data_IF_027189053531
#
_entry.id   IF_027189053531
#
_cell.length_a   1.000
_cell.length_b   1.000
_cell.length_c   1.000
_cell.angle_alpha   90.00
_cell.angle_beta   90.00
_cell.angle_gamma   90.00
#
_symmetry.space_group_name_H-M   'P 1'
#
loop_
_entity.id
_entity.type
_entity.pdbx_description
1 polymer ?
#
# COMPACT_ATOMS: atom_id res chain seq x y z
N UNK A 1 6.22 1.21 -9.49
CA UNK A 1 6.71 2.82 -10.05
C UNK A 1 7.46 3.40 -8.67
N UNK A 2 7.97 4.55 -9.42
CA UNK A 2 9.38 5.28 -8.56
C UNK A 2 8.59 5.98 -7.26
N UNK A 3 7.70 6.36 -7.12
CA UNK A 3 6.87 6.32 -5.66
C UNK A 3 6.69 5.19 -4.92
N UNK A 4 6.31 4.07 -5.22
CA UNK A 4 6.33 2.90 -4.61
C UNK A 4 7.84 2.48 -4.37
N UNK A 5 8.49 2.98 -5.58
CA UNK A 5 10.32 2.13 -4.90
C UNK A 5 10.80 3.26 -3.78
N UNK A 6 10.21 4.78 -3.55
CA UNK A 6 11.35 5.45 -2.90
C UNK A 6 10.34 5.36 -1.51
N UNK A 7 9.49 4.34 -1.83
CA UNK A 7 9.03 4.76 -0.40
C UNK A 7 9.73 3.29 0.24
N UNK A 8 9.87 2.57 -0.62
CA UNK A 8 10.57 1.16 0.11
C UNK A 8 10.92 0.21 -0.76
N UNK A 9 12.23 -0.24 -1.04
CA UNK A 9 12.55 -1.01 -1.85
C UNK A 9 13.75 -2.36 -1.32
N UNK A 10 13.65 -3.21 -2.15
CA UNK A 10 14.54 -4.57 -2.03
C UNK A 10 16.18 -3.73 -1.98
N UNK A 11 16.74 -3.73 -1.01
CA UNK A 11 18.59 -3.40 -1.23
C UNK A 11 19.07 -3.50 -2.47
N UNK A 12 19.77 -2.57 -3.35
CA UNK A 12 20.30 -2.83 -4.55
C UNK A 12 19.21 -2.72 -5.88
N UNK A 13 18.39 -2.81 -5.58
CA UNK A 13 17.41 -3.22 -6.60
C UNK A 13 17.12 -1.26 -7.29
N UNK A 14 17.36 -1.64 -8.86
CA UNK A 14 16.79 -0.74 -9.58
C UNK A 14 15.17 0.12 -10.26
N UNK A 15 14.85 1.00 -9.73
CA UNK A 15 13.57 1.44 -10.58
C UNK A 15 13.03 1.53 -12.11
N UNK A 16 12.70 0.02 -12.65
CA UNK A 16 12.57 0.32 -14.46
C UNK A 16 11.07 0.57 -13.99
N UNK A 17 10.24 1.33 -14.13
CA UNK A 17 8.80 1.37 -14.48
C UNK A 17 7.91 0.60 -15.71
N UNK A 18 7.28 -0.57 -15.74
CA UNK A 18 7.23 -1.09 -16.68
C UNK A 18 5.47 -0.09 -17.93
N UNK A 19 5.23 0.71 -17.08
CA UNK A 19 4.47 1.56 -17.96
C UNK A 19 5.10 2.91 -18.63
N UNK A 20 6.78 2.72 -18.25
CA UNK A 20 7.04 4.20 -19.16
C UNK A 20 7.47 3.89 -21.05
N UNK A 21 7.10 4.74 -21.24
CA UNK A 21 7.54 4.10 -22.48
C UNK A 21 9.04 3.69 -23.24
N UNK A 22 10.36 4.34 -22.05
CA UNK A 22 11.19 3.91 -22.59
C UNK A 22 11.52 2.84 -21.80
N UNK A 23 10.72 1.79 -21.36
CA UNK A 23 10.80 0.53 -20.63
C UNK A 23 11.52 -0.17 -21.39
N UNK A 24 11.08 -0.46 -22.76
CA UNK A 24 11.54 -1.81 -23.67
C UNK A 24 13.64 -1.26 -23.54
N UNK A 25 13.68 -0.01 -23.93
CA UNK A 25 14.91 0.19 -23.89
C UNK A 25 15.61 0.38 -22.93
N UNK A 26 15.64 0.48 -21.87
CA UNK A 26 15.88 -0.16 -20.35
C UNK A 26 15.97 -1.30 -19.75
N UNK A 27 15.64 -2.31 -20.73
CA UNK A 27 15.48 -3.95 -20.19
C UNK A 27 16.37 -4.58 -21.30
N UNK A 28 16.45 -3.66 -22.57
CA UNK A 28 17.55 -3.97 -23.51
C UNK A 28 19.23 -3.73 -22.99
N UNK A 29 19.11 -2.85 -22.06
CA UNK A 29 21.01 -2.65 -21.72
C UNK A 29 21.30 -3.43 -20.79
N UNK A 30 20.34 -4.53 -20.15
CA UNK A 30 20.18 -5.39 -19.19
C UNK A 30 21.58 -6.16 -19.16
N UNK A 31 22.41 -6.52 -18.17
CA UNK A 31 24.00 -7.80 -18.57
C UNK A 31 22.97 -9.09 -18.85
N UNK A 32 22.76 -9.56 -19.57
CA UNK A 32 22.29 -10.83 -20.86
C UNK A 32 23.49 -12.47 -20.11
N UNK A 33 24.37 -12.02 -19.44
CA UNK A 33 25.26 -13.03 -18.57
C UNK A 33 24.48 -13.37 -17.35
N UNK A 34 23.47 -12.46 -16.27
CA UNK A 34 23.43 -12.66 -15.04
C UNK A 34 21.78 -12.33 -15.48
N UNK A 35 20.95 -13.43 -14.65
CA UNK A 35 19.36 -13.41 -13.77
C UNK A 35 19.36 -12.39 -13.74
N UNK A 36 18.20 -12.09 -14.35
CA UNK A 36 17.10 -10.78 -13.62
C UNK A 36 16.29 -11.81 -12.91
N UNK A 37 16.11 -10.70 -11.53
CA UNK A 37 15.22 -10.71 -10.86
C UNK A 37 14.25 -9.55 -10.92
N UNK A 38 12.89 -9.67 -11.00
CA UNK A 38 11.62 -8.64 -10.69
C UNK A 38 10.79 -9.00 -9.83
N UNK A 39 10.38 -8.14 -9.33
CA UNK A 39 9.70 -7.61 -8.84
C UNK A 39 8.71 -6.53 -8.80
N UNK A 40 7.24 -6.40 -8.32
CA UNK A 40 6.49 -4.80 -8.27
C UNK A 40 6.16 -4.98 -6.57
N UNK A 41 5.05 -4.32 -6.47
CA UNK A 41 4.03 -4.48 -5.20
C UNK A 41 3.80 -5.21 -4.97
N UNK A 42 2.67 -6.17 -5.86
CA UNK A 42 1.94 -7.33 -5.64
C UNK A 42 1.86 -8.66 -6.40
N UNK A 43 3.35 -8.31 -7.31
CA UNK A 43 2.61 -9.34 -8.68
C UNK A 43 2.81 -9.01 -9.71
N UNK A 44 1.32 -8.69 -10.03
CA UNK A 44 0.96 -8.23 -11.59
C UNK A 44 1.98 -7.61 -12.06
N UNK A 45 2.46 -6.25 -12.15
CA UNK A 45 3.50 -5.58 -13.14
C UNK A 45 4.69 -6.42 -13.35
N UNK A 46 5.36 -7.25 -12.51
CA UNK A 46 6.48 -8.17 -12.58
C UNK A 46 6.08 -9.34 -13.14
N UNK A 47 4.79 -9.79 -13.60
CA UNK A 47 4.93 -10.75 -14.71
C UNK A 47 4.72 -10.04 -15.50
N UNK A 48 4.02 -9.05 -16.25
CA UNK A 48 4.45 -8.50 -17.52
C UNK A 48 5.67 -7.91 -17.83
N UNK A 49 6.28 -7.39 -16.45
CA UNK A 49 8.15 -7.22 -17.22
C UNK A 49 8.87 -8.37 -17.28
N UNK A 50 8.24 -9.52 -16.66
CA UNK A 50 9.23 -11.12 -16.75
C UNK A 50 8.85 -11.53 -18.05
N UNK A 51 7.29 -11.71 -18.75
CA UNK A 51 7.50 -11.93 -20.04
C UNK A 51 7.84 -11.24 -20.85
N UNK A 52 8.00 -9.74 -20.96
CA UNK A 52 8.82 -9.08 -22.11
C UNK A 52 10.15 -9.29 -21.92
N UNK A 53 10.85 -9.36 -20.64
CA UNK A 53 12.22 -9.28 -20.63
C UNK A 53 12.85 -10.83 -20.71
N UNK A 54 11.81 -11.86 -20.56
CA UNK A 54 12.13 -13.29 -21.30
C UNK A 54 12.17 -13.23 -22.77
N UNK A 55 11.18 -12.36 -23.17
CA UNK A 55 11.31 -12.68 -24.85
C UNK A 55 12.47 -12.01 -25.67
N UNK A 56 13.37 -10.92 -24.84
CA UNK A 56 14.75 -11.01 -25.06
C UNK A 56 16.07 -11.70 -24.76
N UNK A 57 15.17 -12.78 -24.29
CA UNK A 57 16.54 -13.94 -24.43
C UNK A 57 17.23 -13.76 -22.68
N UNK A 58 16.51 -13.48 -21.90
CA UNK A 58 16.94 -13.08 -20.36
C UNK A 58 16.25 -14.64 -19.47
N UNK A 59 17.62 -15.10 -19.01
CA UNK A 59 17.07 -15.53 -17.29
C UNK A 59 16.04 -14.68 -16.65
N UNK A 60 14.87 -14.81 -16.19
CA UNK A 60 14.02 -13.87 -15.38
C UNK A 60 13.50 -14.73 -14.05
N UNK A 61 13.75 -14.45 -12.98
CA UNK A 61 13.18 -14.76 -11.70
C UNK A 61 12.10 -13.55 -11.47
N UNK A 62 10.76 -14.03 -10.70
CA UNK A 62 9.89 -13.51 -9.95
C UNK A 62 9.59 -14.12 -8.45
N UNK A 63 9.82 -12.35 -7.83
CA UNK A 63 9.27 -12.36 -6.37
C UNK A 63 7.70 -12.80 -6.56
N UNK A 64 7.48 -13.91 -5.99
CA UNK A 64 5.96 -14.25 -5.96
C UNK A 64 5.51 -13.43 -4.79
N UNK A 65 4.60 -12.61 -5.08
CA UNK A 65 3.63 -11.40 -4.06
C UNK A 65 4.22 -10.01 -4.45
N UNK A 66 5.12 -10.33 -4.81
CA UNK A 66 6.09 -8.77 -4.79
C UNK A 66 6.61 -8.11 -3.42
N UNK A 67 6.97 -7.13 -3.13
CA UNK A 67 7.30 -6.55 -2.30
C UNK A 67 6.39 -6.63 -0.89
N UNK A 68 4.97 -6.96 -1.00
CA UNK A 68 4.10 -7.00 0.29
C UNK A 68 4.53 -8.44 0.97
N UNK A 69 4.75 -9.54 -0.37
CA UNK A 69 4.97 -10.89 0.40
C UNK A 69 6.47 -10.77 1.43
N UNK A 70 7.55 -9.70 0.72
CA UNK A 70 8.94 -9.52 1.13
C UNK A 70 8.59 -9.24 3.08
N UNK A 71 7.75 -8.28 2.67
CA UNK A 71 7.45 -7.79 3.73
C UNK A 71 6.53 -8.18 5.04
N UNK A 72 5.91 -9.07 4.43
CA UNK A 72 4.90 -9.72 5.76
C UNK A 72 6.03 -11.01 5.48
N UNK A 73 6.86 -11.52 5.72
CA UNK A 73 7.95 -12.19 6.23
C UNK A 73 9.05 -11.41 6.91
N UNK A 74 8.85 -10.46 7.44
CA UNK A 74 9.79 -9.57 8.19
C UNK A 74 11.35 -8.86 7.39
N UNK A 75 11.58 -9.19 6.12
CA UNK A 75 12.40 -9.06 5.25
C UNK A 75 13.21 -7.96 4.89
N UNK A 76 14.57 -7.30 5.35
CA UNK A 76 14.33 -5.48 5.19
C UNK A 76 14.04 -5.21 3.61
N UNK A 77 13.77 -3.69 4.20
CA UNK A 77 13.68 -2.87 3.03
C UNK A 77 14.61 -2.10 3.34
N UNK A 78 14.59 -1.00 2.02
CA UNK A 78 15.74 0.17 2.10
C UNK A 78 14.23 0.99 1.57
N UNK A 79 14.63 2.32 2.11
CA UNK A 79 13.75 3.64 1.89
C UNK A 79 14.65 4.82 1.52
N UNK A 80 13.93 5.56 -0.01
CA UNK A 80 14.97 6.54 -0.57
C UNK A 80 14.93 7.64 0.39
N UNK A 81 15.54 8.31 1.10
CA UNK A 81 15.95 9.07 2.07
C UNK A 81 15.67 10.60 1.63
N UNK A 82 16.03 10.75 0.14
CA UNK A 82 15.79 11.60 -0.18
C UNK A 82 14.95 12.25 -0.84
N UNK A 83 13.33 11.34 -0.67
CA UNK A 83 12.18 11.79 -0.77
C UNK A 83 11.19 11.11 0.59
N UNK A 84 10.88 12.45 0.92
CA UNK A 84 10.32 12.56 2.35
C UNK A 84 8.76 11.62 1.95
N UNK A 85 9.17 10.72 2.14
CA UNK A 85 7.29 9.80 2.33
C UNK A 85 6.28 9.29 3.27
N UNK A 86 6.90 10.28 4.38
CA UNK A 86 5.74 10.10 5.34
C UNK A 86 4.71 11.37 5.59
N UNK A 87 3.06 10.55 5.22
CA UNK A 87 2.20 11.49 5.21
C UNK A 87 1.93 11.59 6.92
N UNK A 88 2.17 10.73 7.18
CA UNK A 88 1.49 10.11 8.93
C UNK A 88 2.85 9.57 9.46
N UNK A 89 3.66 10.15 10.55
CA UNK A 89 4.47 8.91 11.47
C UNK A 89 3.46 8.73 12.51
N UNK A 90 3.72 7.62 13.12
CA UNK A 90 3.46 7.02 14.50
C UNK A 90 2.73 8.30 15.35
N UNK A 91 3.26 9.03 15.84
CA UNK A 91 3.13 10.26 16.58
C UNK A 91 1.62 10.74 16.06
N UNK A 92 1.74 11.33 15.15
CA UNK A 92 0.47 12.06 14.27
C UNK A 92 -0.60 10.99 13.95
N UNK A 93 -0.60 9.90 13.24
CA UNK A 93 -1.47 8.95 13.67
C UNK A 93 -2.58 8.65 14.86
N UNK A 94 -0.92 8.50 15.94
CA UNK A 94 -1.69 8.27 17.68
C UNK A 94 -2.93 9.47 18.24
N UNK A 95 -2.46 11.30 17.80
CA UNK A 95 -2.86 12.36 18.34
C UNK A 95 -4.02 12.19 17.49
N UNK A 96 -4.08 11.54 16.09
CA UNK A 96 -5.87 11.51 15.58
C UNK A 96 -6.37 10.93 16.64
N UNK A 97 -5.66 9.39 17.04
CA UNK A 97 -7.08 8.48 17.05
C UNK A 97 -7.16 9.14 18.65
N UNK A 98 -6.21 9.68 19.39
CA UNK A 98 -6.03 10.19 21.07
C UNK A 98 -7.59 10.86 21.06
N UNK A 99 -7.55 12.11 20.13
CA UNK A 99 -8.66 13.36 19.90
C UNK A 99 -9.27 13.23 19.66
N UNK A 100 -10.11 12.31 19.17
CA UNK A 100 -11.47 11.75 18.59
C UNK A 100 -12.37 10.59 18.72
N UNK A 101 -13.53 10.76 19.11
CA UNK A 101 -14.16 9.49 19.71
C UNK A 101 -14.53 8.07 19.04
N UNK A 102 -14.57 8.73 17.59
CA UNK A 102 -14.54 7.08 16.51
C UNK A 102 -14.10 7.76 15.50
N UNK A 103 -13.11 7.08 15.25
CA UNK A 103 -12.15 7.03 13.91
C UNK A 103 -12.62 6.23 13.33
N UNK A 104 -12.47 5.88 12.01
CA UNK A 104 -12.13 5.12 10.70
C UNK A 104 -10.92 5.17 10.24
N UNK A 105 -10.25 4.59 10.31
CA UNK A 105 -9.34 4.49 9.13
C UNK A 105 -8.93 3.87 8.26
N UNK A 106 -8.96 4.52 7.00
CA UNK A 106 -8.67 3.37 5.83
C UNK A 106 -7.10 3.26 4.92
N UNK A 107 -6.90 2.36 4.82
CA UNK A 107 -5.44 2.13 5.03
C UNK A 107 -5.45 1.63 3.30
N UNK A 108 -4.88 3.21 2.59
CA UNK A 108 -5.16 2.41 1.05
C UNK A 108 -3.56 2.45 0.24
N UNK A 109 -3.79 2.60 -1.00
CA UNK A 109 -2.61 3.14 -2.09
C UNK A 109 -3.36 3.62 -3.33
N UNK A 110 -3.04 4.15 -3.97
CA UNK A 110 -3.48 5.25 -5.59
C UNK A 110 -3.35 3.85 -6.26
N UNK A 111 -2.76 2.91 -6.35
CA UNK A 111 -2.89 1.94 -6.94
C UNK A 111 -3.55 0.33 -7.18
N UNK A 112 -4.01 0.37 -5.84
CA UNK A 112 -5.00 -0.46 -5.19
C UNK A 112 -6.86 -0.24 -5.87
N UNK A 113 -7.03 -1.18 -6.95
CA UNK A 113 -8.32 -0.95 -7.47
C UNK A 113 -8.87 -1.37 -6.57
N UNK A 114 -9.42 -2.47 -5.51
CA UNK A 114 -10.67 -2.58 -4.44
C UNK A 114 -10.54 -0.96 -3.55
N UNK A 115 -9.35 -0.71 -3.02
CA UNK A 115 -9.31 0.59 -2.45
C UNK A 115 -10.49 1.91 -3.27
N UNK A 116 -10.46 2.09 -4.52
CA UNK A 116 -10.56 3.22 -5.14
C UNK A 116 -12.25 2.41 -5.04
N UNK A 117 -12.77 1.32 -5.23
CA UNK A 117 -14.12 1.11 -5.34
C UNK A 117 -14.21 1.26 -4.09
N UNK A 118 -14.32 1.26 -2.68
CA UNK A 118 -14.07 1.61 -1.55
C UNK A 118 -14.50 3.03 -0.96
N UNK A 119 -13.45 3.71 -1.49
CA UNK A 119 -13.49 5.25 -1.60
C UNK A 119 -14.99 5.81 -1.36
N UNK A 120 -15.68 5.95 -2.28
CA UNK A 120 -17.29 6.34 -2.25
C UNK A 120 -17.83 5.68 -1.37
N UNK A 121 -17.44 4.66 -0.50
CA UNK A 121 -18.12 4.23 0.18
C UNK A 121 -18.19 4.77 1.96
N UNK A 122 -16.94 5.03 1.87
CA UNK A 122 -15.85 6.31 2.87
C UNK A 122 -16.57 7.24 3.45
N UNK A 123 -16.26 7.95 2.21
CA UNK A 123 -17.01 9.18 1.79
C UNK A 123 -18.35 9.48 2.19
N UNK A 124 -19.89 8.51 1.64
CA UNK A 124 -20.68 7.88 2.52
C UNK A 124 -20.91 8.19 3.80
N UNK A 125 -19.92 7.18 4.47
CA UNK A 125 -20.00 7.19 5.71
C UNK A 125 -19.93 8.57 6.69
N UNK A 126 -18.97 9.32 5.97
CA UNK A 126 -18.63 10.93 6.68
C UNK A 126 -20.06 11.62 6.05
N UNK A 127 -20.41 11.53 5.36
CA UNK A 127 -21.33 12.21 4.70
C UNK A 127 -22.70 12.26 5.64
N UNK A 128 -22.80 10.35 6.36
CA UNK A 128 -23.96 9.87 6.79
C UNK A 128 -24.12 10.67 8.52
N UNK A 129 -22.82 10.24 8.89
CA UNK A 129 -22.20 10.45 9.98
C UNK A 129 -21.89 11.74 10.55
N UNK A 130 -21.47 12.70 9.73
CA UNK A 130 -20.68 14.31 10.15
C UNK A 130 -19.98 14.07 11.45
N UNK A 131 -19.50 15.22 11.87
CA UNK A 131 -19.09 15.30 13.22
C UNK A 131 -18.29 14.21 14.01
N UNK A 132 -19.61 13.01 13.89
CA UNK A 132 -19.75 11.99 15.13
C UNK A 132 -18.46 10.86 14.64
N UNK A 133 -18.05 10.89 13.18
CA UNK A 133 -17.16 10.08 12.72
C UNK A 133 -16.00 11.08 12.17
N UNK A 134 -14.81 10.48 12.28
CA UNK A 134 -13.42 10.91 11.86
C UNK A 134 -13.03 10.20 11.11
N UNK A 135 -12.57 10.17 9.57
CA UNK A 135 -11.63 9.35 8.52
C UNK A 135 -10.70 9.52 8.86
N UNK A 136 -10.27 9.14 8.98
CA UNK A 136 -8.24 9.20 8.61
C UNK A 136 -7.83 8.37 7.29
N UNK A 137 -7.82 8.60 6.68
CA UNK A 137 -7.12 8.23 5.45
C UNK A 137 -5.71 8.20 5.42
N UNK A 138 -4.89 6.74 5.16
CA UNK A 138 -3.99 6.44 5.29
C UNK A 138 -3.03 5.71 3.88
N UNK A 139 -2.28 6.58 3.24
CA UNK A 139 -1.74 5.92 2.23
C UNK A 139 -0.28 4.66 2.65
N UNK A 140 -0.56 3.91 1.98
CA UNK A 140 0.05 2.89 3.01
C UNK A 140 1.68 3.09 2.07
N UNK A 141 1.99 3.69 1.14
CA UNK A 141 2.69 4.24 0.08
C UNK A 141 3.73 5.42 0.57
N UNK A 142 3.08 6.23 1.09
CA UNK A 142 3.63 7.63 1.92
C UNK A 142 3.55 7.40 3.29
N UNK A 143 3.19 6.32 4.13
CA UNK A 143 3.04 6.44 5.46
C UNK A 143 3.47 5.15 5.82
N UNK A 144 4.88 5.29 5.43
CA UNK A 144 5.62 4.02 5.64
C UNK A 144 5.87 3.39 7.27
N UNK A 145 6.01 4.56 8.32
CA UNK A 145 6.30 4.39 9.61
C UNK A 145 4.78 3.67 10.44
N UNK A 146 4.21 4.06 9.84
CA UNK A 146 2.46 3.51 10.20
C UNK A 146 2.42 2.01 9.27
N UNK A 147 2.61 2.24 8.45
CA UNK A 147 2.40 0.59 7.59
C UNK A 147 3.41 -0.39 8.23
N UNK A 148 4.56 -0.23 8.42
CA UNK A 148 5.73 -0.82 9.19
C UNK A 148 5.15 -0.95 10.56
N UNK A 149 4.76 -0.37 11.44
CA UNK A 149 3.90 -0.54 12.39
C UNK A 149 3.02 -1.52 12.88
N UNK A 150 1.81 -1.61 11.83
CA UNK A 150 0.74 -2.53 11.96
C UNK A 150 0.99 -3.33 10.88
N UNK A 151 1.96 -3.63 10.61
CA UNK A 151 2.95 -5.22 9.54
C UNK A 151 1.88 -5.12 8.37
N UNK A 152 0.87 -3.86 7.72
CA UNK A 152 0.24 -3.87 6.65
C UNK A 152 0.79 -4.43 5.57
N UNK A 153 0.37 -6.12 5.27
CA UNK A 153 0.62 -6.66 4.03
C UNK A 153 -0.24 -7.18 2.74
N UNK A 154 -1.64 -6.16 3.08
CA UNK A 154 -2.47 -6.31 1.99
C UNK A 154 -3.65 -4.90 2.18
N UNK A 155 -4.21 -4.68 1.33
CA UNK A 155 -5.11 -3.46 1.35
C UNK A 155 -6.43 -3.35 0.20
N UNK A 156 -7.42 -3.42 0.55
CA UNK A 156 -7.84 -2.28 1.45
C UNK A 156 -7.79 -2.51 2.96
N UNK A 157 -7.54 -1.91 4.09
CA UNK A 157 -7.79 -2.62 5.35
C UNK A 157 -8.09 -1.68 6.17
N UNK A 158 -9.67 -1.87 6.91
CA UNK A 158 -10.33 -0.93 7.89
C UNK A 158 -9.62 -1.06 9.31
N UNK A 159 -9.31 -0.19 9.84
CA UNK A 159 -9.64 0.04 11.40
C UNK A 159 -10.59 0.65 11.91
N UNK A 160 -11.15 0.79 12.92
CA UNK A 160 -11.77 1.47 13.92
C UNK A 160 -11.42 1.69 15.70
N UNK A 161 -11.58 2.87 15.78
CA UNK A 161 -11.19 3.29 17.04
C UNK A 161 -12.08 3.65 17.94
N UNK A 162 -12.94 3.55 18.77
CA UNK A 162 -13.85 4.46 19.82
C UNK A 162 -12.91 4.39 20.95
N UNK A 163 -12.94 5.75 21.41
CA UNK A 163 -12.00 6.44 22.44
C UNK A 163 -10.64 5.86 23.23
N UNK A 164 -10.19 5.99 22.05
CA UNK A 164 -8.76 5.46 21.61
C UNK A 164 -8.65 3.87 21.61
N UNK A 165 -9.23 3.16 21.59
CA UNK A 165 -9.47 2.10 21.72
C UNK A 165 -9.52 1.27 20.63
N UNK A 166 -8.71 0.19 19.82
CA UNK A 166 -9.10 -0.68 18.48
C UNK A 166 -10.41 -1.01 18.87
N UNK A 167 -11.14 -1.47 17.68
CA UNK A 167 -11.92 -1.99 18.10
C UNK A 167 -13.08 -2.95 16.65
N UNK A 168 -12.41 -2.44 15.44
CA UNK A 168 -12.50 -2.98 14.28
C UNK A 168 -11.29 -3.60 13.50
N UNK A 169 -10.66 -4.53 12.81
CA UNK A 169 -9.45 -4.90 11.94
C UNK A 169 -9.45 -5.83 11.09
N UNK A 170 -9.46 -5.39 9.84
CA UNK A 170 -10.36 -6.04 8.65
C UNK A 170 -9.83 -5.85 7.57
N UNK A 171 -8.85 -7.05 6.59
CA UNK A 171 -8.29 -6.83 5.55
C UNK A 171 -9.49 -6.85 4.33
N UNK A 172 -9.36 -6.41 3.21
CA UNK A 172 -10.23 -6.63 2.34
C UNK A 172 -11.52 -5.27 2.03
N UNK A 173 -12.62 -5.38 0.56
CA UNK A 173 -13.01 -4.50 0.17
C UNK A 173 -14.33 -4.61 1.70
N UNK A 174 -15.25 -2.97 1.88
CA UNK A 174 -16.30 -3.35 2.47
C UNK A 174 -17.40 -2.62 2.10
N UNK A 175 -18.62 -2.87 2.10
CA UNK A 175 -19.63 -2.20 1.34
C UNK A 175 -20.20 -1.05 2.11
N UNK A 176 -21.04 -0.16 1.36
CA UNK A 176 -21.27 0.70 2.65
C UNK A 176 -22.52 0.23 3.80
N UNK A 177 -23.09 -0.77 3.25
CA UNK A 177 -24.24 -1.03 4.52
C UNK A 177 -23.02 -1.71 5.39
N UNK A 178 -22.16 -2.50 5.01
CA UNK A 178 -21.18 -2.97 6.40
C UNK A 178 -20.40 -2.04 7.23
N UNK A 179 -19.83 -0.87 6.53
CA UNK A 179 -19.51 0.15 7.20
C UNK A 179 -20.46 0.75 8.20
N UNK A 180 -21.45 0.98 7.60
CA UNK A 180 -23.05 1.60 8.61
C UNK A 180 -23.23 0.77 9.78
N UNK A 181 -23.11 -0.58 9.40
CA UNK A 181 -23.51 -1.66 10.48
C UNK A 181 -22.78 -1.45 11.66
N UNK A 182 -21.39 -1.15 10.66
CA UNK A 182 -19.96 -1.46 12.11
C UNK A 182 -19.92 -0.01 12.70
N UNK A 183 -20.29 0.82 12.29
CA UNK A 183 -20.39 2.73 12.65
C UNK A 183 -21.48 2.61 13.78
N UNK A 184 -22.79 2.18 13.59
CA UNK A 184 -23.95 2.70 14.29
C UNK A 184 -24.27 2.14 15.25
N UNK A 185 -23.40 1.15 16.05
CA UNK A 185 -23.15 0.66 17.46
C UNK A 185 -22.39 1.37 18.33
N UNK A 186 -21.50 2.41 17.06
CA UNK A 186 -20.11 2.79 17.90
C UNK A 186 -20.90 4.49 17.86
N UNK A 187 -20.80 4.98 17.47
CA UNK A 187 -21.09 6.73 17.41
C UNK A 187 -22.57 6.74 18.55
#
# INVERSE_FOLDING_TARGET
TPDEYASNHIKGADNVNVRDASFGDKIALLDKSKPVLVYCKSGNRSSTAKTAIQTLGYTVYELEGGVLNWQSKGLPLEVDLNKPTTEFTMASYNEVIAANKVVLVDFYATWCGPCKMMAPHIEAMKKKHGDKLTILKVDTDKSVEVSNHFKINAIPLVKIYKGGKEVYDKTGYHTAEELDGLLVNLL
#
